data_IF_842902693262
#
_entry.id   IF_842902693262
#
_cell.length_a   1.000
_cell.length_b   1.000
_cell.length_c   1.000
_cell.angle_alpha   90.00
_cell.angle_beta   90.00
_cell.angle_gamma   90.00
#
_symmetry.space_group_name_H-M   'P 1'
#
loop_
_entity.id
_entity.type
_entity.pdbx_description
1 polymer ?
#
# COMPACT_ATOMS: atom_id res chain seq x y z
N UNK A 1 9.23 -0.87 -39.07
CA UNK A 1 9.30 -0.88 -37.24
C UNK A 1 7.86 -1.28 -36.79
N UNK A 2 7.41 -2.34 -36.26
CA UNK A 2 6.06 -2.59 -35.90
C UNK A 2 6.69 -2.16 -34.22
N UNK A 3 5.35 -1.01 -34.15
CA UNK A 3 5.12 -0.70 -32.52
C UNK A 3 4.58 -2.01 -31.80
N UNK A 4 5.59 -2.90 -31.15
CA UNK A 4 5.28 -3.76 -30.03
C UNK A 4 3.83 -3.48 -29.32
N UNK A 5 2.93 -3.65 -29.38
CA UNK A 5 1.80 -2.76 -28.63
C UNK A 5 1.62 -3.11 -27.25
N UNK A 6 2.40 -2.09 -26.55
CA UNK A 6 2.17 -2.89 -25.00
C UNK A 6 1.15 -2.88 -24.46
N UNK A 7 1.25 -4.57 -24.01
CA UNK A 7 -0.09 -5.09 -23.50
C UNK A 7 -0.40 -3.70 -22.20
N UNK A 8 -1.99 -4.09 -22.22
CA UNK A 8 -2.78 -3.09 -21.16
C UNK A 8 -1.92 -3.93 -19.42
N UNK A 9 -2.16 -5.06 -19.66
CA UNK A 9 -1.53 -5.60 -18.16
C UNK A 9 -0.13 -5.31 -17.83
N UNK A 10 1.03 -5.10 -18.88
CA UNK A 10 2.27 -4.35 -18.67
C UNK A 10 2.70 -2.99 -18.00
N UNK A 11 1.41 -2.21 -18.38
CA UNK A 11 1.39 -0.68 -18.17
C UNK A 11 0.66 -0.82 -16.84
N UNK A 12 -0.24 -2.31 -16.02
CA UNK A 12 -0.96 -2.26 -14.84
C UNK A 12 0.11 -2.82 -13.90
N UNK A 13 0.86 -3.85 -14.64
CA UNK A 13 2.14 -4.41 -13.65
C UNK A 13 3.07 -2.95 -13.39
N UNK A 14 3.48 -2.61 -14.59
CA UNK A 14 4.94 -1.28 -14.16
C UNK A 14 4.05 -0.52 -13.21
N UNK A 15 2.84 -0.37 -12.95
CA UNK A 15 2.53 1.22 -12.55
C UNK A 15 1.94 0.51 -10.76
N UNK A 16 1.66 -0.87 -10.73
CA UNK A 16 1.86 -1.59 -9.34
C UNK A 16 2.74 -1.84 -8.62
N UNK A 17 4.02 -2.18 -9.42
CA UNK A 17 5.24 -1.89 -8.94
C UNK A 17 5.95 -0.62 -8.77
N UNK A 18 5.81 0.23 -9.56
CA UNK A 18 6.20 1.47 -9.40
C UNK A 18 7.29 1.62 -10.18
N UNK A 19 7.57 0.64 -11.62
CA UNK A 19 8.62 0.28 -12.16
C UNK A 19 8.93 1.58 -13.10
N UNK A 20 9.69 2.45 -12.88
CA UNK A 20 10.45 3.47 -13.97
C UNK A 20 11.25 3.03 -14.82
N UNK A 21 10.93 3.09 -16.09
CA UNK A 21 11.82 2.64 -17.25
C UNK A 21 11.47 1.40 -17.84
N UNK A 22 12.24 0.40 -18.72
CA UNK A 22 11.19 -0.17 -19.58
C UNK A 22 11.30 -1.69 -18.77
N UNK A 23 10.51 -2.19 -19.07
CA UNK A 23 10.23 -3.61 -18.13
C UNK A 23 11.10 -5.00 -19.31
N UNK A 24 11.88 -5.46 -18.53
CA UNK A 24 13.31 -6.44 -19.22
C UNK A 24 12.82 -7.78 -18.86
N UNK A 25 13.15 -9.03 -19.64
CA UNK A 25 13.02 -10.19 -19.18
C UNK A 25 13.46 -10.51 -17.91
N UNK A 26 14.86 -9.89 -17.39
CA UNK A 26 14.66 -9.93 -15.73
C UNK A 26 14.28 -9.13 -15.09
N UNK A 27 13.47 -7.79 -15.34
CA UNK A 27 12.91 -7.42 -14.00
C UNK A 27 11.33 -7.96 -14.59
N UNK A 28 10.80 -8.19 -15.44
CA UNK A 28 9.68 -9.30 -15.37
C UNK A 28 9.62 -10.50 -14.65
N UNK A 29 10.95 -11.43 -14.80
CA UNK A 29 11.30 -12.93 -14.05
C UNK A 29 11.39 -12.13 -12.21
N UNK A 30 11.60 -11.39 -11.88
CA UNK A 30 11.93 -10.78 -10.53
C UNK A 30 10.53 -10.57 -10.08
N UNK A 31 9.86 -9.33 -10.29
CA UNK A 31 8.34 -9.37 -10.31
C UNK A 31 7.71 -10.18 -9.93
N UNK A 32 7.89 -11.79 -11.10
CA UNK A 32 7.10 -12.66 -10.80
C UNK A 32 7.27 -13.70 -10.06
N UNK A 33 8.67 -13.64 -9.19
CA UNK A 33 9.64 -13.99 -8.29
C UNK A 33 8.71 -13.48 -6.48
N UNK A 34 8.86 -12.20 -6.35
CA UNK A 34 8.54 -11.49 -5.95
C UNK A 34 7.25 -11.99 -5.61
N UNK A 35 6.04 -11.64 -6.60
CA UNK A 35 4.09 -11.50 -6.40
C UNK A 35 4.44 -13.04 -6.41
N UNK A 36 5.53 -14.53 -6.32
CA UNK A 36 4.92 -15.73 -5.82
C UNK A 36 5.29 -15.80 -4.42
N UNK A 37 6.45 -15.22 -3.64
CA UNK A 37 6.64 -15.03 -2.46
C UNK A 37 5.54 -14.47 -1.65
N UNK A 38 5.02 -13.25 -2.12
CA UNK A 38 4.16 -12.75 -1.29
C UNK A 38 2.78 -13.26 -1.31
N UNK A 39 2.50 -13.77 -2.49
CA UNK A 39 1.36 -14.70 -2.88
C UNK A 39 1.36 -15.66 -2.09
N UNK A 40 1.93 -16.23 -1.55
CA UNK A 40 2.25 -17.68 -1.00
C UNK A 40 2.07 -17.20 0.74
N UNK A 41 3.15 -16.28 0.84
CA UNK A 41 3.08 -15.75 2.68
C UNK A 41 1.50 -15.30 2.75
N UNK A 42 0.93 -14.71 1.69
CA UNK A 42 -0.87 -14.37 2.28
C UNK A 42 -1.90 -15.25 2.20
N UNK A 43 -1.13 -16.51 1.40
CA UNK A 43 -2.34 -17.88 1.35
C UNK A 43 -2.35 -18.26 2.75
N UNK A 44 -1.03 -18.56 3.30
CA UNK A 44 -0.80 -19.20 4.67
C UNK A 44 -0.81 -17.81 5.79
N UNK A 45 -0.57 -16.41 5.81
CA UNK A 45 -1.14 -15.77 6.58
C UNK A 45 -2.80 -15.76 7.13
N UNK A 46 -3.93 -15.40 5.76
CA UNK A 46 -5.39 -15.93 5.51
C UNK A 46 -5.31 -17.11 6.32
N UNK A 47 -4.59 -17.80 5.88
CA UNK A 47 -5.21 -19.69 6.33
C UNK A 47 -5.02 -19.67 8.06
N UNK A 48 -3.81 -18.90 8.21
CA UNK A 48 -3.38 -19.18 9.84
C UNK A 48 -4.60 -18.35 11.07
N UNK A 49 -4.93 -16.80 10.11
CA UNK A 49 -5.84 -16.51 11.08
C UNK A 49 -7.54 -16.70 10.85
N UNK A 50 -7.14 -17.33 9.96
CA UNK A 50 -8.77 -18.21 9.55
C UNK A 50 -9.19 -18.95 10.73
N UNK A 51 -8.09 -20.28 10.66
CA UNK A 51 -8.12 -21.42 11.89
C UNK A 51 -7.83 -20.57 12.75
N UNK A 52 -7.65 -19.86 13.03
CA UNK A 52 -7.72 -19.56 14.55
C UNK A 52 -9.14 -18.76 15.15
N UNK A 53 -9.31 -18.24 14.20
CA UNK A 53 -11.05 -17.39 14.18
C UNK A 53 -11.62 -18.62 14.45
N UNK A 54 -11.63 -19.66 13.57
CA UNK A 54 -12.92 -21.09 13.88
C UNK A 54 -12.49 -21.79 15.62
N UNK A 55 -11.57 -21.61 15.99
CA UNK A 55 -11.22 -22.17 17.45
C UNK A 55 -11.71 -21.05 18.42
N UNK A 56 -11.98 -19.85 18.14
CA UNK A 56 -12.50 -18.57 18.97
C UNK A 56 -13.87 -18.74 18.74
N UNK A 57 -14.42 -18.98 19.60
CA UNK A 57 -16.59 -18.58 19.89
C UNK A 57 -16.59 -17.27 18.69
N UNK A 58 -17.38 -18.16 17.44
CA UNK A 58 -17.70 -17.38 16.78
C UNK A 58 -18.44 -16.18 16.85
N UNK A 59 -19.19 -14.93 17.33
CA UNK A 59 -20.17 -14.14 17.38
C UNK A 59 -19.04 -13.15 17.42
N UNK A 60 -17.77 -12.82 18.28
CA UNK A 60 -16.69 -11.70 17.30
C UNK A 60 -15.82 -12.00 16.61
N UNK A 61 -15.85 -13.29 16.09
CA UNK A 61 -14.95 -13.87 15.14
C UNK A 61 -15.20 -13.03 13.78
N UNK A 62 -16.02 -12.49 12.63
CA UNK A 62 -15.96 -12.39 11.66
C UNK A 62 -15.82 -10.56 11.39
N UNK A 63 -15.89 -9.79 12.35
CA UNK A 63 -15.58 -8.47 12.54
C UNK A 63 -14.07 -8.64 12.76
N UNK A 64 -13.34 -8.86 13.79
CA UNK A 64 -11.93 -9.22 13.85
C UNK A 64 -11.44 -9.84 12.28
N UNK A 65 -11.61 -11.12 11.51
CA UNK A 65 -11.31 -11.03 10.83
C UNK A 65 -10.89 -10.38 9.97
N UNK A 66 -12.06 -9.21 9.75
CA UNK A 66 -12.24 -8.22 8.10
C UNK A 66 -11.08 -7.40 8.78
N UNK A 67 -11.31 -6.83 10.37
CA UNK A 67 -10.18 -6.03 10.12
C UNK A 67 -8.84 -6.40 10.25
N UNK A 68 -8.39 -7.67 10.63
CA UNK A 68 -6.82 -8.55 10.58
C UNK A 68 -6.55 -8.53 8.78
N UNK A 69 -7.54 -8.73 8.02
CA UNK A 69 -7.18 -9.42 6.71
C UNK A 69 -6.99 -7.91 6.17
N UNK A 70 -8.37 -6.53 6.43
CA UNK A 70 -8.09 -5.37 6.08
C UNK A 70 -6.52 -4.93 6.64
N UNK A 71 -5.90 -5.01 7.55
CA UNK A 71 -4.62 -4.43 7.95
C UNK A 71 -3.46 -5.33 7.37
N UNK A 72 -3.71 -6.77 7.17
CA UNK A 72 -2.82 -7.45 6.40
C UNK A 72 -2.93 -6.70 5.24
N UNK A 73 -3.62 -6.58 4.40
CA UNK A 73 -3.69 -6.32 3.10
C UNK A 73 -3.17 -4.85 2.51
N UNK A 74 -3.50 -3.82 3.32
CA UNK A 74 -3.33 -2.24 3.10
C UNK A 74 -1.86 -2.15 4.02
N UNK A 75 -1.52 -2.74 5.36
CA UNK A 75 -0.25 -2.45 5.56
C UNK A 75 0.75 -3.47 5.46
N UNK A 76 0.64 -4.29 5.67
CA UNK A 76 1.65 -5.21 6.01
C UNK A 76 2.27 -5.54 4.30
N UNK A 77 1.79 -6.02 3.18
CA UNK A 77 1.81 -6.39 1.80
C UNK A 77 2.62 -5.31 1.44
N UNK A 78 2.02 -3.97 1.46
CA UNK A 78 2.82 -2.97 0.31
C UNK A 78 4.08 -2.73 1.35
N UNK A 79 4.30 -2.88 2.55
CA UNK A 79 5.25 -2.44 3.29
C UNK A 79 6.74 -3.43 2.50
N UNK A 80 6.05 -5.12 2.74
CA UNK A 80 6.89 -6.12 2.29
C UNK A 80 7.21 -6.16 0.80
N UNK A 81 6.13 -6.00 0.00
CA UNK A 81 6.33 -5.68 -1.17
C UNK A 81 7.50 -4.15 -1.22
N UNK A 82 7.51 -3.03 -1.14
CA UNK A 82 7.80 -2.07 -1.27
C UNK A 82 9.62 -2.17 -0.69
N UNK A 83 10.24 -3.11 0.16
CA UNK A 83 11.27 -3.75 0.92
C UNK A 83 11.81 -4.52 -0.27
N UNK A 84 10.98 -5.48 -0.47
CA UNK A 84 11.44 -6.44 -1.87
C UNK A 84 11.93 -5.43 -2.78
N UNK A 85 11.01 -4.82 -3.64
CA UNK A 85 11.66 -4.18 -4.58
C UNK A 85 13.02 -2.92 -4.64
N UNK A 86 12.79 -2.51 -3.21
CA UNK A 86 13.85 -1.34 -3.07
C UNK A 86 14.97 -2.20 -3.06
N UNK A 87 14.81 -3.35 -2.20
CA UNK A 87 16.30 -4.47 -2.17
C UNK A 87 17.16 -4.95 -3.31
N UNK A 88 16.41 -4.70 -4.74
CA UNK A 88 16.16 -5.70 -5.61
C UNK A 88 16.80 -5.00 -6.71
N UNK A 89 16.17 -3.50 -6.24
CA UNK A 89 16.14 -2.42 -7.62
C UNK A 89 16.06 -2.37 -8.69
N UNK A 90 14.89 -2.51 -8.60
CA UNK A 90 13.88 -3.10 -9.47
C UNK A 90 13.26 -1.70 -9.35
N UNK A 91 12.74 -0.59 -8.93
CA UNK A 91 12.51 0.91 -8.42
C UNK A 91 13.35 1.50 -9.08
N UNK A 92 13.72 1.20 -10.76
CA UNK A 92 14.69 3.14 -11.41
C UNK A 92 14.10 4.50 -10.55
N UNK A 93 15.20 4.43 -10.35
CA UNK A 93 15.18 6.10 -9.68
C UNK A 93 14.56 6.86 -10.40
N UNK A 94 13.67 7.82 -10.49
CA UNK A 94 13.69 8.84 -11.26
C UNK A 94 14.69 10.08 -11.28
N UNK A 95 15.49 9.57 -12.32
CA UNK A 95 16.41 10.79 -12.59
C UNK A 95 16.09 11.97 -12.78
N UNK A 96 16.02 12.92 -11.98
CA UNK A 96 14.93 14.45 -12.49
C UNK A 96 16.55 15.41 -12.30
N UNK A 97 16.75 16.48 -12.82
CA UNK A 97 17.29 17.45 -13.12
C UNK A 97 17.69 18.24 -11.70
N UNK A 98 19.03 18.61 -11.08
CA UNK A 98 19.09 18.79 -10.00
C UNK A 98 18.35 19.97 -8.95
N UNK A 99 17.87 20.69 -10.13
CA UNK A 99 17.30 22.04 -9.67
C UNK A 99 15.86 21.44 -9.29
N UNK A 100 15.25 20.26 -9.79
CA UNK A 100 13.76 19.91 -9.94
C UNK A 100 13.70 19.01 -8.51
N UNK A 101 14.59 18.23 -8.18
CA UNK A 101 14.59 17.15 -7.19
C UNK A 101 14.01 17.71 -5.95
N UNK A 102 13.69 18.83 -5.32
CA UNK A 102 13.38 18.79 -4.31
C UNK A 102 11.77 19.43 -3.94
N UNK A 103 11.68 20.29 -5.37
CA UNK A 103 10.08 20.36 -5.55
C UNK A 103 9.36 19.16 -6.18
N UNK A 104 9.89 18.52 -6.74
CA UNK A 104 9.27 17.19 -6.85
C UNK A 104 9.59 16.38 -6.05
N UNK A 105 9.79 15.96 -4.78
CA UNK A 105 9.91 15.31 -3.28
C UNK A 105 8.95 15.94 -2.49
N UNK A 106 9.12 17.53 -2.58
CA UNK A 106 7.98 18.19 -2.06
C UNK A 106 6.65 17.60 -2.45
N UNK A 107 5.95 17.95 -3.59
CA UNK A 107 4.90 17.64 -4.04
C UNK A 107 4.70 15.73 -3.92
N UNK A 108 5.46 14.76 -3.83
CA UNK A 108 5.67 13.77 -3.59
C UNK A 108 4.94 13.26 -2.01
N UNK A 109 5.56 13.72 -1.53
CA UNK A 109 5.06 14.17 0.39
C UNK A 109 3.80 14.50 -0.05
N UNK A 110 3.12 15.67 -0.60
CA UNK A 110 2.12 16.41 -0.47
C UNK A 110 0.63 15.02 -1.28
N UNK A 111 1.40 14.63 -2.58
CA UNK A 111 0.53 13.34 -2.72
C UNK A 111 0.45 12.47 -1.81
N UNK A 112 1.59 12.01 -0.63
CA UNK A 112 1.12 10.91 0.38
C UNK A 112 0.38 10.97 1.10
N UNK A 113 0.22 12.62 1.85
CA UNK A 113 -1.17 12.86 2.71
C UNK A 113 -1.92 12.87 1.89
N UNK A 114 -2.36 13.62 0.91
CA UNK A 114 -3.58 13.56 0.16
C UNK A 114 -4.60 12.08 0.10
N UNK A 115 -3.20 11.31 -0.40
CA UNK A 115 -3.84 9.88 -0.78
C UNK A 115 -3.46 9.27 1.21
N UNK A 116 -3.45 9.58 1.97
CA UNK A 116 -3.94 9.45 3.62
C UNK A 116 -5.11 9.88 3.91
N UNK A 117 -5.45 11.38 3.69
CA UNK A 117 -6.92 11.99 4.07
C UNK A 117 -8.00 10.91 3.31
N UNK A 118 -7.45 10.65 1.67
CA UNK A 118 -8.55 9.81 1.19
C UNK A 118 -8.74 8.42 1.93
N UNK A 119 -7.82 7.57 2.64
CA UNK A 119 -7.74 6.46 3.18
C UNK A 119 -8.35 6.80 4.50
N UNK A 120 -8.17 7.65 5.53
CA UNK A 120 -8.87 8.20 6.33
C UNK A 120 -10.28 8.27 6.05
N UNK A 121 -10.56 8.96 5.13
CA UNK A 121 -11.78 9.03 5.15
C UNK A 121 -12.28 7.77 4.85
N UNK A 122 -12.06 6.81 3.98
CA UNK A 122 -12.33 5.51 3.73
C UNK A 122 -12.36 4.18 4.46
N UNK A 123 -11.58 4.56 5.97
CA UNK A 123 -11.86 3.94 7.05
C UNK A 123 -12.95 4.27 7.83
N UNK A 124 -13.08 5.82 8.16
CA UNK A 124 -14.55 5.98 8.85
C UNK A 124 -15.89 5.57 8.22
N UNK A 125 -15.58 5.82 6.90
CA UNK A 125 -16.96 5.18 5.95
C UNK A 125 -16.93 3.87 6.45
N UNK A 126 -15.78 3.30 6.10
CA UNK A 126 -16.14 1.36 6.49
C UNK A 126 -16.26 1.05 8.05
N UNK A 127 -15.80 2.07 8.94
CA UNK A 127 -16.33 1.73 10.44
C UNK A 127 -17.66 2.08 10.63
N UNK A 128 -18.30 3.13 9.90
CA UNK A 128 -19.74 2.96 9.94
C UNK A 128 -20.57 2.25 8.98
N UNK A 129 -20.18 1.04 8.68
CA UNK A 129 -21.03 0.32 7.71
C UNK A 129 -20.73 -0.81 8.37
N UNK A 130 -19.55 -1.16 9.00
CA UNK A 130 -18.91 -2.33 10.00
C UNK A 130 -19.77 -2.62 10.81
N UNK A 131 -20.44 -2.07 12.05
CA UNK A 131 -21.33 -2.05 12.75
C UNK A 131 -22.64 -2.63 12.45
N UNK A 132 -23.19 -3.34 12.11
CA UNK A 132 -24.53 -3.57 12.64
C UNK A 132 -25.02 -3.70 13.42
N UNK A 133 -26.22 -2.56 13.71
CA UNK A 133 -26.83 -1.83 14.24
C UNK A 133 -26.68 -0.78 15.56
N UNK A 134 -25.38 0.21 15.01
CA UNK A 134 -25.18 1.25 15.49
C UNK A 134 -25.02 2.48 14.82
N UNK A 135 -25.63 3.52 15.55
CA UNK A 135 -25.94 4.65 14.37
C UNK A 135 -23.96 5.55 14.58
N UNK A 136 -23.66 5.17 12.75
CA UNK A 136 -22.64 6.16 12.65
C UNK A 136 -21.97 7.21 12.75
N UNK A 137 -22.65 8.08 13.37
CA UNK A 137 -22.25 9.23 13.72
C UNK A 137 -21.86 9.02 15.20
N UNK A 138 -22.39 7.89 16.11
CA UNK A 138 -21.34 7.24 17.13
C UNK A 138 -19.73 7.71 16.95
N UNK A 139 -19.24 7.47 15.81
CA UNK A 139 -17.47 7.59 15.62
C UNK A 139 -17.26 8.46 15.87
N UNK A 140 -18.31 10.09 15.62
CA UNK A 140 -17.59 11.38 15.75
C UNK A 140 -18.14 11.43 17.26
N UNK A 141 -18.83 10.95 17.87
CA UNK A 141 -18.74 11.24 19.46
C UNK A 141 -17.62 10.76 20.07
N UNK A 142 -16.78 9.82 20.22
CA UNK A 142 -15.98 9.04 20.70
C UNK A 142 -14.79 9.72 20.49
N UNK A 143 -13.86 10.77 21.26
CA UNK A 143 -12.26 11.45 20.78
C UNK A 143 -11.46 10.45 21.13
N UNK A 144 -11.61 9.11 21.17
CA UNK A 144 -10.59 8.72 21.44
C UNK A 144 -10.26 7.45 20.16
N UNK A 145 -11.36 7.01 19.93
CA UNK A 145 -11.73 6.49 18.27
C UNK A 145 -11.15 7.18 17.64
N UNK A 146 -11.88 8.66 17.35
CA UNK A 146 -11.42 10.06 16.16
C UNK A 146 -9.26 9.88 16.05
N UNK A 147 -8.90 9.95 17.63
CA UNK A 147 -7.40 10.32 17.89
C UNK A 147 -6.21 9.13 17.22
N UNK A 148 -7.04 7.73 17.67
CA UNK A 148 -6.65 6.51 17.03
C UNK A 148 -6.35 6.47 15.13
N UNK A 149 -7.83 6.92 15.02
CA UNK A 149 -7.44 6.83 13.04
C UNK A 149 -6.84 7.90 12.31
N UNK A 150 -6.94 9.08 13.07
CA UNK A 150 -5.98 10.23 12.96
C UNK A 150 -4.85 9.91 12.73
N UNK A 151 -4.20 8.87 13.98
CA UNK A 151 -2.97 8.99 14.38
C UNK A 151 -2.26 7.99 13.42
N UNK A 152 -3.38 6.69 13.03
CA UNK A 152 -2.94 5.67 11.59
C UNK A 152 -2.65 6.18 10.60
N UNK A 153 -3.57 7.00 10.37
CA UNK A 153 -3.33 7.94 8.99
C UNK A 153 -2.02 8.50 8.60
N UNK A 154 -2.16 9.68 9.78
CA UNK A 154 -0.89 10.74 9.91
C UNK A 154 0.39 9.57 9.45
N UNK A 155 1.09 8.43 10.46
CA UNK A 155 1.89 7.73 10.28
C UNK A 155 1.46 6.87 9.01
N UNK A 156 0.95 6.34 8.07
CA UNK A 156 0.71 5.76 7.03
C UNK A 156 1.26 7.08 6.23
N UNK A 157 0.55 7.91 5.93
CA UNK A 157 0.76 9.03 4.88
C UNK A 157 2.01 9.75 5.14
N UNK A 158 2.51 9.72 6.68
CA UNK A 158 4.11 9.93 6.46
C UNK A 158 5.08 8.89 5.80
N UNK A 159 4.62 7.57 6.19
CA UNK A 159 5.45 6.45 5.68
C UNK A 159 5.30 6.81 3.69
N UNK A 160 4.46 6.69 3.27
CA UNK A 160 3.93 6.79 1.92
C UNK A 160 4.59 7.80 1.20
N UNK A 161 4.40 9.18 1.65
CA UNK A 161 5.14 10.12 1.05
C UNK A 161 6.67 10.31 1.43
N UNK A 162 7.44 10.10 2.53
CA UNK A 162 8.60 9.30 2.81
C UNK A 162 8.54 7.96 1.31
N UNK A 163 7.96 6.74 0.92
CA UNK A 163 8.39 6.43 0.06
C UNK A 163 8.66 7.08 -0.99
N UNK A 164 7.64 7.40 -1.65
CA UNK A 164 7.51 8.24 -2.91
C UNK A 164 8.58 9.21 -3.52
N UNK A 165 9.29 9.73 -2.36
CA UNK A 165 10.46 10.99 -2.21
C UNK A 165 11.46 10.15 -2.08
N UNK A 166 11.64 9.08 -1.70
CA UNK A 166 13.10 8.16 -1.52
C UNK A 166 13.73 7.79 -3.07
N UNK A 167 12.54 7.48 -3.88
CA UNK A 167 12.38 6.80 -5.03
C UNK A 167 13.01 7.99 -5.89
N UNK A 168 12.99 9.27 -5.73
CA UNK A 168 13.54 10.54 -6.69
C UNK A 168 14.85 10.86 -6.27
N UNK A 169 16.23 10.67 -7.60
CA UNK A 169 17.26 10.78 -7.34
C UNK A 169 17.86 11.92 -7.87
N UNK A 170 18.96 12.54 -7.78
CA UNK A 170 19.51 13.78 -8.47
C UNK A 170 20.33 13.11 -9.69
N UNK A 171 20.05 13.69 -10.77
CA UNK A 171 20.83 13.14 -12.27
C UNK A 171 22.21 13.01 -11.53
N UNK A 172 22.49 11.84 -12.06
CA UNK A 172 24.37 12.12 -11.87
C UNK A 172 25.17 12.75 -13.18
N UNK A 173 25.96 13.49 -13.13
CA UNK A 173 26.56 14.42 -13.62
C UNK A 173 27.69 13.83 -14.22
#
# INVERSE_FOLDING_TARGET
>A
MKTKKISLWLKFIKRFYGINGKLDEYREQEVNRISNKLFIGLFFFELFFSAIIVLINQTIAATAVLYINLFGLIFVIPIILLVMLTNRDLQTSLEIPKNEVEQTRQNARKKGWLVDGIFALFMLVFNAFSKEGKNPLELFTNPLRLIAITLGGVIWGAAMGSMAASQIDPEKA
#
